data_IF_930285280797
#
_entry.id   IF_930285280797
#
_cell.length_a   1.000
_cell.length_b   1.000
_cell.length_c   1.000
_cell.angle_alpha   90.00
_cell.angle_beta   90.00
_cell.angle_gamma   90.00
#
_symmetry.space_group_name_H-M   'P 1'
#
loop_
_entity.id
_entity.type
_entity.pdbx_description
1 polymer ?
#
# COMPACT_ATOMS: atom_id res chain seq x y z
N UNK A 1 0.29 -13.74 -5.12
CA UNK A 1 -0.53 -13.56 -4.12
C UNK A 1 -1.41 -12.45 -4.52
N UNK A 2 -2.96 -12.06 -4.18
CA UNK A 2 -3.58 -10.92 -4.56
C UNK A 2 -4.28 -10.35 -3.37
N UNK A 3 -4.79 -8.95 -3.32
CA UNK A 3 -5.54 -7.87 -2.39
C UNK A 3 -6.14 -7.53 -2.80
N UNK A 4 -7.70 -7.14 -1.97
CA UNK A 4 -8.67 -5.64 -1.76
C UNK A 4 -7.99 -4.52 -2.01
N UNK A 5 -8.12 -3.81 -3.05
CA UNK A 5 -7.35 -2.55 -2.78
C UNK A 5 -8.50 -1.28 -2.94
N UNK A 6 -8.57 0.07 -2.21
CA UNK A 6 -8.86 0.95 -2.72
C UNK A 6 -8.27 1.69 -4.06
N UNK A 7 -8.75 1.96 -5.44
CA UNK A 7 -8.04 2.76 -6.57
C UNK A 7 -8.97 3.69 -6.93
N UNK A 8 -7.90 4.59 -7.40
CA UNK A 8 -8.54 5.86 -7.52
C UNK A 8 -8.03 5.65 -9.07
N UNK A 9 -9.09 5.00 -10.40
CA UNK A 9 -8.55 4.39 -11.53
C UNK A 9 -8.48 5.85 -12.82
N UNK A 10 -8.93 6.72 -12.29
CA UNK A 10 -8.72 8.66 -12.89
C UNK A 10 -9.42 9.50 -12.15
N UNK A 11 -9.49 10.72 -11.91
CA UNK A 11 -10.23 11.86 -11.55
C UNK A 11 -11.46 11.48 -11.12
N UNK A 12 -12.08 11.89 -9.88
CA UNK A 12 -13.40 11.35 -9.31
C UNK A 12 -13.76 10.33 -10.06
N UNK A 13 -12.86 9.15 -9.92
CA UNK A 13 -13.02 7.58 -10.04
C UNK A 13 -12.54 6.92 -9.15
N UNK A 14 -13.14 6.26 -8.34
CA UNK A 14 -12.48 4.76 -6.96
C UNK A 14 -13.75 4.06 -7.45
N UNK A 15 -12.38 2.60 -6.99
CA UNK A 15 -13.11 1.17 -7.28
C UNK A 15 -12.61 1.02 -6.04
N UNK A 16 -12.86 -0.14 -5.55
CA UNK A 16 -12.49 -1.70 -4.86
C UNK A 16 -12.01 -2.40 -6.37
N UNK A 17 -10.87 -2.84 -6.24
CA UNK A 17 -10.04 -3.63 -6.82
C UNK A 17 -9.47 -4.86 -6.49
N UNK A 18 -9.47 -6.18 -6.78
CA UNK A 18 -8.67 -7.30 -6.72
C UNK A 18 -7.36 -6.52 -7.32
N UNK A 19 -5.97 -6.75 -6.51
CA UNK A 19 -5.11 -6.56 -7.41
C UNK A 19 -4.13 -7.75 -7.35
N UNK A 20 -3.45 -8.45 -8.22
CA UNK A 20 -2.04 -8.85 -8.00
C UNK A 20 -1.07 -8.37 -7.08
N UNK A 21 -0.33 -8.87 -6.72
CA UNK A 21 0.91 -8.08 -6.01
C UNK A 21 2.37 -8.91 -6.00
N UNK A 22 3.13 -8.13 -6.49
CA UNK A 22 4.51 -8.40 -6.09
C UNK A 22 5.15 -9.48 -4.96
N UNK A 23 5.04 -10.64 -5.03
CA UNK A 23 5.69 -11.81 -4.45
C UNK A 23 6.90 -10.96 -3.36
N UNK A 24 6.97 -11.22 -2.12
CA UNK A 24 8.18 -10.59 -1.10
C UNK A 24 9.34 -11.20 -1.27
N UNK A 25 10.53 -10.44 -1.58
CA UNK A 25 12.12 -11.11 -1.38
C UNK A 25 12.03 -11.26 -0.22
N UNK A 26 13.32 -11.78 0.16
CA UNK A 26 14.34 -11.68 1.28
C UNK A 26 13.67 -11.13 2.45
N UNK A 27 13.63 -9.42 2.17
CA UNK A 27 13.67 -8.84 3.09
C UNK A 27 12.21 -7.64 3.39
N UNK A 28 11.28 -8.37 2.66
CA UNK A 28 10.24 -8.26 2.85
C UNK A 28 9.10 -8.94 3.69
N UNK A 29 8.17 -8.18 3.95
CA UNK A 29 7.01 -8.54 5.32
C UNK A 29 5.75 -8.40 4.18
N UNK A 30 4.64 -9.05 5.05
CA UNK A 30 3.34 -9.22 4.12
C UNK A 30 2.60 -8.60 6.02
N UNK A 31 2.01 -7.67 5.37
CA UNK A 31 1.00 -7.17 6.05
C UNK A 31 -0.14 -7.23 6.07
N UNK A 32 -0.91 -7.72 7.28
CA UNK A 32 -2.53 -7.75 7.03
C UNK A 32 -2.96 -6.76 7.40
N UNK A 33 -3.57 -5.44 7.36
CA UNK A 33 -4.27 -4.63 7.27
C UNK A 33 -5.17 -4.38 8.49
N UNK A 34 -5.17 -3.71 9.55
CA UNK A 34 -6.25 -3.60 10.37
C UNK A 34 -6.85 -2.30 10.45
N UNK A 35 -6.05 -1.12 10.14
CA UNK A 35 -6.89 0.22 10.08
C UNK A 35 -5.98 0.96 9.16
N UNK A 36 -6.90 1.71 7.98
CA UNK A 36 -5.59 2.82 7.27
C UNK A 36 -5.94 4.63 7.41
N UNK A 37 -5.53 5.19 7.69
CA UNK A 37 -5.92 6.87 7.79
C UNK A 37 -5.88 7.45 6.32
N UNK A 38 -6.41 8.37 6.25
CA UNK A 38 -7.09 8.91 4.61
C UNK A 38 -6.38 10.20 4.99
N UNK A 39 -6.23 10.90 4.06
CA UNK A 39 -5.30 12.03 4.13
C UNK A 39 -5.98 12.88 3.24
N UNK A 40 -6.84 13.53 4.01
CA UNK A 40 -8.08 14.73 3.55
C UNK A 40 -7.04 15.60 2.37
N UNK A 41 -5.97 16.00 2.73
CA UNK A 41 -5.24 16.76 1.72
C UNK A 41 -4.59 15.95 0.18
N UNK A 42 -4.20 15.35 0.80
CA UNK A 42 -3.30 14.85 -0.14
C UNK A 42 -4.02 13.59 -1.45
N UNK A 43 -4.91 12.89 -0.60
CA UNK A 43 -5.75 12.37 -1.52
C UNK A 43 -6.96 12.79 -2.21
N UNK A 44 -7.32 14.03 -1.51
CA UNK A 44 -8.49 14.65 -2.24
C UNK A 44 -7.67 15.48 -3.95
N UNK A 45 -6.08 15.26 -3.49
CA UNK A 45 -5.59 16.12 -5.00
C UNK A 45 -5.37 14.70 -5.73
N UNK A 46 -5.26 13.52 -5.39
CA UNK A 46 -5.27 12.48 -6.14
C UNK A 46 -6.89 12.10 -6.82
N UNK A 47 -8.09 12.28 -5.67
CA UNK A 47 -9.07 12.15 -6.13
C UNK A 47 -9.97 12.93 -7.54
N UNK A 48 -9.10 14.56 -7.00
CA UNK A 48 -9.96 15.50 -7.90
C UNK A 48 -8.56 15.87 -9.55
N UNK A 49 -7.59 15.12 -9.50
CA UNK A 49 -6.69 14.88 -10.51
C UNK A 49 -5.81 15.95 -10.43
N UNK A 50 -5.78 16.75 -9.67
CA UNK A 50 -5.33 18.09 -9.06
C UNK A 50 -3.57 18.06 -8.25
N UNK A 51 -3.23 16.34 -7.97
CA UNK A 51 -2.11 16.35 -7.55
C UNK A 51 -0.72 16.64 -8.96
N UNK A 52 0.19 17.84 -8.25
CA UNK A 52 1.31 17.71 -9.26
C UNK A 52 1.86 16.88 -9.81
N UNK A 53 2.13 17.04 -11.06
CA UNK A 53 3.62 15.93 -11.55
C UNK A 53 4.29 15.58 -11.11
N UNK A 54 4.86 14.57 -10.18
CA UNK A 54 6.05 13.85 -10.19
C UNK A 54 6.37 12.87 -10.89
N UNK A 55 7.75 12.17 -10.83
CA UNK A 55 8.00 10.79 -10.82
C UNK A 55 7.12 9.68 -10.44
N UNK A 56 6.66 8.81 -11.24
CA UNK A 56 5.62 7.93 -10.72
C UNK A 56 3.84 8.00 -10.64
N UNK A 57 3.39 9.55 -10.56
CA UNK A 57 2.07 10.22 -10.42
C UNK A 57 1.93 9.15 -11.83
N UNK A 58 0.29 8.99 -11.35
CA UNK A 58 -0.19 8.40 -12.78
C UNK A 58 -1.54 7.47 -12.33
N UNK A 59 -2.37 7.48 -12.90
CA UNK A 59 -3.61 6.51 -12.62
C UNK A 59 -3.22 4.96 -13.40
N UNK A 60 -4.04 4.31 -13.56
CA UNK A 60 -4.60 3.72 -11.76
C UNK A 60 -3.60 3.60 -11.02
N UNK A 61 -3.76 4.63 -9.28
CA UNK A 61 -3.34 4.68 -8.29
C UNK A 61 -3.43 4.09 -6.84
N UNK A 62 -3.25 3.18 -6.32
CA UNK A 62 -3.66 2.92 -4.84
C UNK A 62 -3.38 4.29 -3.81
N UNK A 63 -3.67 4.75 -2.98
CA UNK A 63 -3.33 6.15 -2.21
C UNK A 63 -3.26 5.71 -0.96
N UNK A 64 -2.61 6.03 0.45
CA UNK A 64 -2.91 5.97 1.37
C UNK A 64 -0.98 5.80 1.84
N UNK A 65 -0.54 7.05 3.01
CA UNK A 65 0.82 6.28 3.50
C UNK A 65 0.90 6.31 5.26
N UNK A 66 -0.57 5.79 5.61
CA UNK A 66 -0.93 5.97 7.05
C UNK A 66 -1.75 4.69 7.38
N UNK A 67 -0.92 3.54 7.46
CA UNK A 67 -1.75 1.93 7.81
C UNK A 67 -1.11 1.18 8.90
N UNK A 68 -1.88 0.96 9.49
CA UNK A 68 -1.30 -0.33 10.97
C UNK A 68 -2.19 -1.64 10.92
N UNK A 69 -1.37 -2.68 10.67
CA UNK A 69 -1.80 -4.11 10.51
C UNK A 69 -0.69 -4.70 11.54
N UNK A 70 -0.85 -6.19 11.07
CA UNK A 70 0.36 -7.34 11.56
C UNK A 70 0.92 -7.76 10.70
N UNK A 71 1.96 -7.98 11.08
CA UNK A 71 2.80 -8.92 9.95
C UNK A 71 2.28 -10.68 10.33
N UNK A 72 2.08 -10.99 8.82
CA UNK A 72 1.12 -12.30 8.88
C UNK A 72 2.17 -13.20 8.08
N UNK A 73 3.27 -13.23 7.36
CA UNK A 73 4.59 -13.35 6.68
C UNK A 73 5.43 -12.89 6.50
N UNK A 74 6.77 -13.26 5.98
CA UNK A 74 8.18 -12.54 5.50
C UNK A 74 8.75 -13.38 4.71
N UNK A 75 9.68 -12.82 4.36
CA UNK A 75 10.65 -13.12 3.57
C UNK A 75 11.79 -13.83 4.27
N UNK A 76 13.08 -14.47 4.14
CA UNK A 76 13.46 -15.46 4.58
C UNK A 76 14.58 -14.59 6.28
N UNK A 77 14.84 -13.21 5.60
CA UNK A 77 15.56 -12.18 6.10
C UNK A 77 14.87 -11.56 7.49
N UNK A 78 13.43 -11.79 7.44
CA UNK A 78 12.45 -10.81 8.00
C UNK A 78 11.30 -12.01 8.91
N UNK A 79 11.70 -13.43 9.31
CA UNK A 79 10.81 -13.98 9.88
C UNK A 79 10.65 -13.49 11.37
N UNK A 80 11.33 -13.10 11.86
CA UNK A 80 11.20 -12.70 12.83
C UNK A 80 10.54 -12.00 13.75
N UNK A 81 9.81 -11.20 12.68
CA UNK A 81 8.79 -9.64 12.65
C UNK A 81 7.27 -10.62 12.43
N UNK A 82 7.29 -11.86 12.62
CA UNK A 82 5.92 -12.29 12.34
C UNK A 82 5.08 -12.19 13.49
N UNK A 83 4.04 -11.63 13.41
CA UNK A 83 3.03 -11.21 14.92
C UNK A 83 3.13 -9.90 15.04
N UNK A 84 4.29 -9.43 14.65
CA UNK A 84 4.12 -7.71 15.14
C UNK A 84 3.16 -6.75 14.52
N UNK A 85 2.98 -5.80 15.51
CA UNK A 85 1.83 -4.99 15.14
C UNK A 85 2.68 -3.50 14.62
N UNK A 86 2.48 -3.36 13.39
CA UNK A 86 3.61 -2.14 12.35
C UNK A 86 2.37 -0.77 12.36
N UNK A 87 3.14 -0.13 11.81
CA UNK A 87 3.04 0.79 11.31
C UNK A 87 3.69 1.17 9.90
N UNK A 88 2.80 1.09 9.01
CA UNK A 88 3.20 0.99 7.19
C UNK A 88 3.41 2.60 6.68
N UNK A 89 4.27 2.81 6.15
CA UNK A 89 3.99 4.24 5.39
C UNK A 89 3.08 4.20 4.03
N UNK A 90 3.44 2.89 3.68
CA UNK A 90 2.95 2.72 2.22
C UNK A 90 3.43 1.54 1.47
N UNK A 91 3.31 0.82 0.21
CA UNK A 91 3.47 0.18 -0.21
C UNK A 91 3.01 0.48 -1.99
N UNK A 92 4.69 -0.30 -2.94
CA UNK A 92 4.22 -0.08 -4.24
C UNK A 92 4.04 -1.26 -4.70
N UNK A 93 3.84 -2.57 -4.40
CA UNK A 93 3.89 -3.65 -4.76
C UNK A 93 2.81 -4.40 -5.15
N UNK A 94 2.41 -3.26 -5.89
CA UNK A 94 0.59 -3.87 -6.73
C UNK A 94 1.39 -3.96 -8.40
N UNK A 95 0.67 -4.85 -8.95
CA UNK A 95 0.48 -4.93 -9.70
C UNK A 95 -0.44 -4.41 -11.18
N UNK A 96 -0.30 -3.61 -12.06
CA UNK A 96 -1.60 -2.92 -12.86
C UNK A 96 -1.79 -1.73 -12.04
N UNK A 97 -1.48 -1.45 -11.27
CA UNK A 97 -1.83 0.02 -10.63
C UNK A 97 -0.25 0.59 -10.06
N UNK A 98 -0.38 1.82 -9.50
CA UNK A 98 0.76 2.22 -9.18
C UNK A 98 0.20 2.83 -7.75
N UNK A 99 1.61 2.43 -6.70
CA UNK A 99 1.38 2.23 -4.97
C UNK A 99 1.80 4.07 -5.21
N UNK A 100 0.82 5.00 -5.24
CA UNK A 100 1.45 6.25 -4.73
C UNK A 100 1.00 6.30 -3.24
N UNK A 101 1.95 5.96 -2.40
CA UNK A 101 2.07 5.75 -1.06
C UNK A 101 1.61 4.36 -1.00
N UNK A 102 0.26 3.86 -1.37
CA UNK A 102 -0.13 2.24 -1.41
C UNK A 102 -0.62 1.78 -0.60
N UNK A 103 -0.93 2.00 0.83
CA UNK A 103 -1.12 2.02 1.69
C UNK A 103 -3.27 1.54 2.85
N UNK A 104 -4.04 1.92 1.39
CA UNK A 104 -5.24 1.86 1.49
C UNK A 104 -5.42 0.22 0.71
N UNK A 105 -5.04 -0.85 1.15
CA UNK A 105 -5.38 -2.32 1.00
C UNK A 105 -5.48 -3.05 2.01
N UNK A 106 -6.36 -4.56 1.80
CA UNK A 106 -6.03 -5.20 2.62
C UNK A 106 -4.97 -5.99 3.20
N UNK A 107 -4.16 -6.27 2.55
CA UNK A 107 -2.79 -6.68 2.63
C UNK A 107 -1.63 -6.46 1.68
N UNK A 108 -0.79 -6.19 2.17
CA UNK A 108 0.40 -5.49 1.77
C UNK A 108 2.00 -5.79 1.94
N UNK A 109 2.33 -6.08 0.87
CA UNK A 109 3.90 -6.35 0.84
C UNK A 109 4.99 -5.15 0.60
N UNK A 110 5.69 -4.97 1.60
CA UNK A 110 7.27 -3.71 2.25
C UNK A 110 8.39 -4.71 2.88
N UNK A 111 9.31 -4.11 2.29
CA UNK A 111 10.61 -4.16 2.99
C UNK A 111 10.50 -3.35 4.43
N UNK A 112 11.02 -4.74 5.29
CA UNK A 112 11.10 -4.70 6.59
C UNK A 112 11.02 -3.09 7.48
N UNK A 113 12.81 -2.54 6.72
CA UNK A 113 13.52 -1.84 7.11
C UNK A 113 12.48 -0.34 7.05
N UNK A 114 11.36 -0.40 6.10
CA UNK A 114 10.61 0.65 5.97
C UNK A 114 9.62 1.07 7.03
N UNK A 115 8.97 0.07 8.14
CA UNK A 115 8.02 -0.28 9.02
C UNK A 115 8.44 -0.26 10.46
N UNK A 116 7.47 0.32 11.20
CA UNK A 116 7.77 1.04 12.60
C UNK A 116 6.74 0.12 13.71
N UNK A 117 7.81 -0.19 14.62
CA UNK A 117 6.54 -1.49 16.02
C UNK A 117 6.28 -0.32 16.70
#
# INVERSE_FOLDING_TARGET
>A
MDTLAVVVEAPGQVALRRLDMTPPNSDDIVIAVEYSGISMGTEKLMYNGSMPAFPGMGYPLVPGYEAVGRVIDAGAGAQDRIGEQVFVPGSSNFIGARGLFGGSAQTLVTGSARVLS
#
